data_IF_421678642515
#
_entry.id   IF_421678642515
#
_cell.length_a   1.000
_cell.length_b   1.000
_cell.length_c   1.000
_cell.angle_alpha   90.00
_cell.angle_beta   90.00
_cell.angle_gamma   90.00
#
_symmetry.space_group_name_H-M   'P 1'
#
loop_
_entity.id
_entity.type
_entity.pdbx_description
1 polymer ?
#
# COMPACT_ATOMS: atom_id res chain seq x y z
N UNK A 1 20.55 -18.33 -7.04
CA UNK A 1 20.98 -17.39 -5.66
C UNK A 1 19.83 -17.29 -4.73
N UNK A 2 20.83 -17.82 -3.44
CA UNK A 2 19.64 -17.64 -2.06
C UNK A 2 19.84 -16.04 -1.82
N UNK A 3 18.59 -15.64 -1.88
CA UNK A 3 18.00 -13.88 -2.01
C UNK A 3 17.77 -13.88 -0.17
N UNK A 4 19.25 -13.22 0.18
CA UNK A 4 18.77 -12.62 1.32
C UNK A 4 18.10 -11.99 2.19
N UNK A 5 17.59 -12.48 3.02
CA UNK A 5 15.86 -11.88 4.01
C UNK A 5 16.89 -10.54 4.92
N UNK A 6 16.69 -9.63 3.89
CA UNK A 6 17.06 -8.19 5.40
C UNK A 6 16.12 -7.56 6.43
N UNK A 7 15.05 -7.94 6.13
CA UNK A 7 13.69 -7.70 7.19
C UNK A 7 12.44 -8.74 7.08
N UNK A 8 11.55 -9.42 7.81
CA UNK A 8 10.76 -10.09 7.62
C UNK A 8 9.80 -9.69 8.76
N UNK A 9 8.86 -8.61 8.25
CA UNK A 9 7.96 -8.24 9.01
C UNK A 9 6.29 -9.22 9.35
N UNK A 10 5.66 -8.70 9.90
CA UNK A 10 3.97 -9.53 9.97
C UNK A 10 3.64 -9.32 8.51
N UNK A 11 3.55 -8.48 7.81
CA UNK A 11 2.69 -8.41 6.57
C UNK A 11 3.82 -7.83 5.06
N UNK A 12 5.29 -7.87 5.46
CA UNK A 12 5.64 -7.80 4.55
C UNK A 12 7.09 -8.47 4.43
N UNK A 13 7.88 -8.79 3.35
CA UNK A 13 9.42 -9.19 3.15
C UNK A 13 10.45 -8.46 2.53
N UNK A 14 11.51 -8.22 2.83
CA UNK A 14 12.71 -7.42 2.15
C UNK A 14 13.29 -8.22 2.00
N UNK A 15 14.07 -8.55 0.84
CA UNK A 15 14.99 -9.20 0.33
C UNK A 15 16.75 -8.47 -0.22
N UNK A 16 17.63 -8.66 -0.15
CA UNK A 16 18.72 -8.43 -0.99
C UNK A 16 18.49 -8.77 -2.56
N UNK A 17 18.87 -8.36 -3.63
CA UNK A 17 18.41 -8.65 -4.67
C UNK A 17 20.33 -8.54 -5.91
N UNK A 18 21.09 -8.02 -4.64
CA UNK A 18 22.35 -7.36 -4.96
C UNK A 18 22.60 -6.14 -5.74
N UNK A 19 23.81 -5.16 -5.77
CA UNK A 19 24.00 -4.59 -6.58
C UNK A 19 23.37 -3.31 -6.38
N UNK A 20 23.02 -3.00 -4.58
CA UNK A 20 22.37 -2.56 -3.66
C UNK A 20 21.25 -2.09 -4.12
N UNK A 21 20.65 -3.30 -4.75
CA UNK A 21 19.03 -2.93 -4.55
C UNK A 21 17.96 -3.98 -4.08
N UNK A 22 17.42 -3.44 -3.30
CA UNK A 22 16.20 -4.58 -2.63
C UNK A 22 14.84 -4.83 -3.43
N UNK A 23 14.33 -6.21 -2.93
CA UNK A 23 13.20 -6.66 -3.32
C UNK A 23 11.95 -6.41 -2.25
N UNK A 24 11.10 -6.01 -2.20
CA UNK A 24 9.87 -6.21 -1.02
C UNK A 24 8.76 -7.06 -2.08
N UNK A 25 8.18 -7.74 -0.96
CA UNK A 25 6.86 -7.93 -1.39
C UNK A 25 5.94 -8.25 0.14
N UNK A 26 4.47 -8.52 -0.43
CA UNK A 26 3.29 -8.10 0.53
C UNK A 26 3.09 -10.00 1.09
N UNK A 27 2.75 -10.33 2.39
CA UNK A 27 2.02 -11.08 2.35
C UNK A 27 0.68 -11.48 3.20
N UNK A 28 0.19 -10.01 3.26
CA UNK A 28 -0.97 -10.05 3.09
C UNK A 28 -2.03 -10.77 1.90
N UNK A 29 -3.29 -11.28 2.10
CA UNK A 29 -3.81 -11.79 1.36
C UNK A 29 -4.35 -10.99 0.19
N UNK A 30 -4.37 -11.51 -1.01
CA UNK A 30 -4.33 -10.53 -2.31
C UNK A 30 -3.43 -9.09 -2.75
N UNK A 31 -2.13 -9.28 -1.54
CA UNK A 31 -1.62 -8.24 -1.54
C UNK A 31 -2.29 -6.88 -0.93
N UNK A 32 -2.87 -6.70 -0.20
CA UNK A 32 -3.80 -5.06 0.03
C UNK A 32 -2.64 -4.78 1.37
N UNK A 33 -3.25 -3.06 1.06
CA UNK A 33 -2.00 -2.57 1.78
C UNK A 33 -2.93 -2.75 3.20
N UNK A 34 -2.69 -3.15 4.19
CA UNK A 34 -3.10 -3.01 5.16
C UNK A 34 -1.98 -1.97 6.39
N UNK A 35 -3.09 -2.25 7.25
CA UNK A 35 -2.42 -1.19 8.60
C UNK A 35 -1.01 -1.60 9.06
N UNK A 36 -0.28 -2.84 9.00
CA UNK A 36 0.90 -3.39 9.06
C UNK A 36 2.05 -3.38 8.11
N UNK A 37 1.60 -3.03 6.68
CA UNK A 37 2.18 -2.80 5.40
C UNK A 37 2.50 -1.40 5.55
N UNK A 38 1.49 0.05 6.16
CA UNK A 38 1.46 1.01 6.01
C UNK A 38 2.57 1.17 7.28
N UNK A 39 2.80 0.66 8.34
CA UNK A 39 3.60 0.65 9.46
C UNK A 39 5.61 0.17 9.33
N UNK A 40 5.20 -0.45 8.33
CA UNK A 40 6.51 -1.85 8.12
C UNK A 40 7.02 -1.16 6.95
N UNK A 41 6.89 -0.38 6.15
CA UNK A 41 7.47 0.22 4.85
C UNK A 41 8.20 1.33 4.85
N UNK A 42 7.74 2.48 6.00
CA UNK A 42 8.31 3.54 6.17
C UNK A 42 9.55 3.04 7.03
N UNK A 43 9.51 2.10 7.62
CA UNK A 43 10.88 1.76 8.66
C UNK A 43 11.86 0.56 7.47
N UNK A 44 11.20 0.20 6.72
CA UNK A 44 12.41 -0.31 5.53
C UNK A 44 12.94 0.79 4.59
N UNK A 45 12.41 1.66 4.46
CA UNK A 45 12.66 2.49 3.86
C UNK A 45 13.81 3.59 4.55
N UNK A 46 13.58 3.70 5.94
CA UNK A 46 14.78 4.10 6.44
C UNK A 46 15.96 3.55 6.82
N UNK A 47 15.67 1.69 6.97
CA UNK A 47 16.95 0.80 6.97
C UNK A 47 17.50 0.80 5.57
N UNK A 48 17.00 0.79 4.22
CA UNK A 48 17.78 0.70 3.04
C UNK A 48 18.50 2.12 2.40
N UNK A 49 17.89 3.26 3.25
CA UNK A 49 18.54 4.86 3.10
C UNK A 49 20.18 4.80 4.50
N UNK A 50 19.74 3.85 5.26
CA UNK A 50 21.03 4.12 6.50
C UNK A 50 21.98 3.11 5.94
N UNK A 51 21.97 2.33 5.07
CA UNK A 51 22.79 0.73 5.09
C UNK A 51 22.99 0.67 2.92
N UNK A 52 22.81 1.89 2.49
CA UNK A 52 23.41 2.21 1.46
C UNK A 52 22.81 1.75 0.38
N UNK A 53 21.51 1.08 0.43
CA UNK A 53 20.83 0.45 -0.69
C UNK A 53 19.93 1.83 -1.63
N UNK A 54 20.56 2.19 -3.41
CA UNK A 54 19.80 2.70 -3.90
C UNK A 54 18.62 2.30 -4.72
N UNK A 55 18.03 1.38 -4.75
CA UNK A 55 16.48 1.34 -5.53
C UNK A 55 16.13 0.03 -4.07
N UNK A 56 14.40 -0.02 -4.31
CA UNK A 56 13.59 -0.93 -4.32
C UNK A 56 12.28 -1.64 -4.87
N UNK A 57 12.67 -2.42 -5.79
CA UNK A 57 11.59 -3.38 -6.33
C UNK A 57 10.39 -3.62 -5.37
N UNK A 58 9.07 -3.09 -5.95
CA UNK A 58 8.13 -3.80 -5.34
C UNK A 58 7.60 -4.81 -6.45
N UNK A 59 7.94 -6.20 -5.67
CA UNK A 59 7.58 -7.36 -6.48
C UNK A 59 6.72 -8.35 -5.49
N UNK A 60 5.62 -8.79 -6.14
CA UNK A 60 5.33 -9.72 -5.94
C UNK A 60 5.40 -11.08 -6.03
N UNK A 61 4.95 -12.04 -4.86
CA UNK A 61 5.37 -13.70 -5.11
C UNK A 61 4.04 -14.60 -5.57
N UNK A 62 2.85 -13.68 -5.45
CA UNK A 62 1.25 -14.05 -5.62
C UNK A 62 1.03 -13.42 -6.80
N UNK A 63 -0.19 -14.30 -7.20
CA UNK A 63 -0.88 -14.18 -8.81
C UNK A 63 -1.12 -12.40 -9.02
N UNK A 64 -1.47 -11.15 -8.15
CA UNK A 64 -1.79 -9.79 -8.39
C UNK A 64 -0.57 -9.33 -7.21
N UNK A 65 -0.66 -7.62 -8.22
CA UNK A 65 0.14 -7.12 -7.37
C UNK A 65 -0.45 -6.44 -6.02
N UNK A 66 -1.02 -5.72 -6.03
CA UNK A 66 -2.08 -4.97 -4.80
C UNK A 66 -3.66 -4.96 -5.32
N UNK A 67 -4.48 -5.73 -4.67
CA UNK A 67 -5.29 -5.19 -4.75
C UNK A 67 -6.65 -4.29 -4.15
N UNK A 68 -5.16 -3.03 -3.42
CA UNK A 68 -5.43 -2.13 -3.19
C UNK A 68 -6.37 -1.80 -0.97
N UNK A 69 -6.56 -1.11 -0.55
CA UNK A 69 -7.11 -0.99 0.97
C UNK A 69 -7.08 -2.08 1.37
N UNK A 70 -7.01 -2.57 2.66
CA UNK A 70 -7.65 -3.88 3.50
C UNK A 70 -9.24 -3.12 3.70
N UNK A 71 -10.00 -3.56 3.02
CA UNK A 71 -11.45 -3.81 3.50
C UNK A 71 -12.00 -3.62 4.61
N UNK A 72 -11.34 -4.89 5.34
CA UNK A 72 -12.06 -5.32 6.50
C UNK A 72 -11.59 -4.27 7.57
N UNK A 73 -10.36 -3.63 7.24
CA UNK A 73 -9.84 -3.12 8.59
C UNK A 73 -10.81 -1.36 8.20
N UNK A 74 -11.24 -0.62 7.14
CA UNK A 74 -11.59 0.39 7.13
C UNK A 74 -13.14 0.04 7.41
N UNK A 75 -13.88 -1.53 7.24
CA UNK A 75 -15.01 -1.53 7.53
C UNK A 75 -15.09 -1.72 9.00
N UNK A 76 -14.28 -2.77 9.66
CA UNK A 76 -14.06 -2.61 11.35
C UNK A 76 -13.76 -0.87 12.32
N UNK A 77 -12.96 -0.66 11.46
CA UNK A 77 -12.65 1.33 11.74
C UNK A 77 -14.43 1.93 11.92
N UNK A 78 -14.93 1.56 10.73
CA UNK A 78 -16.03 2.34 10.58
C UNK A 78 -17.38 2.15 11.69
N UNK A 79 -17.20 0.67 11.82
CA UNK A 79 -18.20 0.40 12.66
C UNK A 79 -17.66 0.05 14.38
N UNK A 80 -16.47 0.48 14.78
CA UNK A 80 -15.98 1.07 15.86
C UNK A 80 -16.33 2.76 16.21
N UNK A 81 -16.77 3.02 14.81
CA UNK A 81 -16.84 4.40 14.96
C UNK A 81 -15.30 4.92 14.91
N UNK A 82 -14.41 4.35 14.69
CA UNK A 82 -12.68 5.43 14.51
C UNK A 82 -12.69 6.41 13.49
N UNK A 83 -13.81 6.61 13.12
CA UNK A 83 -13.82 7.92 11.94
C UNK A 83 -12.64 9.43 12.58
N UNK A 84 -13.03 10.05 12.89
CA UNK A 84 -12.06 11.36 13.21
C UNK A 84 -11.48 11.60 14.64
N UNK A 85 -12.69 11.51 15.72
CA UNK A 85 -12.43 11.33 17.35
C UNK A 85 -11.75 10.28 18.22
N UNK A 86 -10.46 9.66 17.62
CA UNK A 86 -10.11 8.82 18.29
C UNK A 86 -8.72 8.99 17.98
N UNK A 87 -7.59 8.23 19.26
CA UNK A 87 -6.06 8.90 19.44
C UNK A 87 -5.59 8.19 18.05
N UNK A 88 -5.97 7.37 16.75
CA UNK A 88 -5.61 6.65 16.13
C UNK A 88 -5.46 5.00 15.94
N UNK A 89 -5.45 4.26 17.44
CA UNK A 89 -5.72 3.92 17.59
C UNK A 89 -7.17 2.56 18.61
N UNK A 90 -7.61 1.85 17.92
CA UNK A 90 -8.83 1.14 18.87
C UNK A 90 -7.98 0.55 19.99
N UNK A 91 -8.63 0.87 20.85
CA UNK A 91 -8.69 0.19 22.30
C UNK A 91 -9.02 -1.55 21.89
N UNK A 92 -7.97 -2.23 22.96
CA UNK A 92 -8.14 -3.89 23.12
C UNK A 92 -9.48 -3.92 23.43
N UNK A 93 -10.40 -3.01 24.42
CA UNK A 93 -11.38 -3.55 24.40
C UNK A 93 -12.73 -3.41 23.57
N UNK A 94 -12.75 -2.44 22.94
CA UNK A 94 -13.52 -2.23 21.49
C UNK A 94 -12.88 -3.32 20.36
N UNK A 95 -11.91 -3.69 20.22
CA UNK A 95 -11.46 -4.56 19.22
C UNK A 95 -11.79 -6.17 19.82
N UNK A 96 -11.84 -6.21 21.39
CA UNK A 96 -12.73 -7.69 21.83
C UNK A 96 -14.29 -7.35 21.67
N UNK A 97 -14.83 -6.97 21.75
CA UNK A 97 -16.10 -6.60 21.93
C UNK A 97 -16.66 -6.29 20.12
N UNK A 98 -15.87 -6.02 19.35
CA UNK A 98 -15.72 -6.10 17.79
C UNK A 98 -15.54 -7.63 17.34
N UNK A 99 -14.56 -8.10 17.69
CA UNK A 99 -15.04 -9.66 17.20
C UNK A 99 -15.95 -10.04 17.88
N UNK A 100 -16.49 -10.10 19.17
CA UNK A 100 -17.45 -10.75 19.76
C UNK A 100 -18.92 -10.54 18.98
N UNK A 101 -19.17 -9.41 18.52
CA UNK A 101 -20.30 -8.56 17.91
C UNK A 101 -20.31 -9.15 16.15
N UNK A 102 -19.08 -9.66 15.64
CA UNK A 102 -18.51 -10.09 13.74
C UNK A 102 -17.64 -10.92 14.18
N UNK A 103 -18.43 -12.32 14.48
CA UNK A 103 -17.80 -13.45 14.24
C UNK A 103 -16.79 -13.89 12.80
N UNK A 104 -17.75 -13.60 11.97
CA UNK A 104 -17.93 -13.49 10.36
C UNK A 104 -16.73 -12.73 9.82
N UNK A 105 -16.37 -11.83 10.44
CA UNK A 105 -15.19 -11.56 10.20
C UNK A 105 -13.72 -11.53 10.39
N UNK A 106 -13.22 -12.09 9.67
CA UNK A 106 -11.30 -11.64 9.77
C UNK A 106 -10.83 -11.14 11.06
N UNK A 107 -10.24 -11.54 12.25
CA UNK A 107 -10.06 -10.51 12.87
C UNK A 107 -9.16 -9.90 12.31
N UNK A 108 -9.36 -8.18 13.17
CA UNK A 108 -8.83 -7.38 12.61
C UNK A 108 -7.04 -7.05 13.18
N UNK A 109 -6.40 -6.66 12.49
CA UNK A 109 -5.15 -6.87 13.07
C UNK A 109 -5.18 -5.24 14.02
N UNK A 110 -3.65 -4.61 13.76
CA UNK A 110 -3.67 -3.24 14.50
C UNK A 110 -4.44 -1.90 13.89
N UNK A 111 -5.86 -2.00 14.34
CA UNK A 111 -6.85 -0.82 14.11
C UNK A 111 -6.53 0.91 14.15
N UNK A 112 -6.50 1.61 12.95
CA UNK A 112 -6.58 2.71 13.29
C UNK A 112 -7.76 3.65 12.80
N UNK A 113 -7.62 4.74 12.72
CA UNK A 113 -8.96 5.67 12.47
C UNK A 113 -8.71 5.39 10.92
N UNK A 114 -9.23 5.67 10.44
CA UNK A 114 -9.75 6.13 9.23
C UNK A 114 -8.94 7.50 8.69
N UNK A 115 -8.70 8.06 9.46
CA UNK A 115 -8.01 9.32 9.12
C UNK A 115 -6.42 9.32 9.15
N UNK A 116 -6.70 8.54 10.24
CA UNK A 116 -4.88 8.32 10.58
C UNK A 116 -4.14 6.99 9.54
N UNK A 117 -5.63 6.24 8.90
CA UNK A 117 -4.84 5.40 7.53
C UNK A 117 -4.39 5.53 6.82
N UNK A 118 -5.62 6.41 6.14
CA UNK A 118 -5.49 7.75 4.87
C UNK A 118 -4.00 9.06 4.85
N UNK A 119 -3.86 9.42 6.29
CA UNK A 119 -2.95 9.82 6.22
C UNK A 119 -1.32 9.10 6.18
N UNK A 120 -1.33 8.17 7.14
CA UNK A 120 -0.23 7.07 6.86
C UNK A 120 -0.03 6.32 5.37
N UNK A 121 -0.78 6.69 4.64
CA UNK A 121 -0.72 6.10 3.55
C UNK A 121 -0.67 7.03 2.39
N UNK A 122 -0.76 8.72 2.18
CA UNK A 122 -0.45 9.70 1.94
C UNK A 122 1.04 10.05 2.09
N UNK A 123 1.75 9.91 3.11
CA UNK A 123 2.94 9.78 3.67
C UNK A 123 3.65 9.40 3.37
N UNK A 124 3.56 8.01 3.28
CA UNK A 124 4.48 6.81 2.49
C UNK A 124 4.52 6.65 0.74
N UNK A 125 3.16 7.24 0.51
CA UNK A 125 3.30 7.74 -1.33
C UNK A 125 4.42 8.75 -1.75
N UNK A 126 3.70 9.64 -0.83
CA UNK A 126 5.04 11.00 -1.44
C UNK A 126 6.47 10.39 -0.79
N UNK A 127 6.86 10.04 0.36
CA UNK A 127 7.90 9.26 0.32
C UNK A 127 8.42 8.63 -0.50
N UNK A 128 7.64 7.29 -1.44
CA UNK A 128 8.27 6.97 -2.31
C UNK A 128 7.85 7.46 -3.56
N UNK A 129 7.72 8.10 -3.61
CA UNK A 129 7.39 9.34 -5.00
C UNK A 129 8.97 10.67 -4.80
N UNK A 130 9.28 11.12 -3.91
CA UNK A 130 10.28 11.85 -3.59
C UNK A 130 11.47 11.69 -2.43
N UNK A 131 11.67 10.36 -1.98
CA UNK A 131 12.74 9.96 -1.28
C UNK A 131 13.59 9.50 -2.03
N UNK A 132 14.80 9.08 -1.08
CA UNK A 132 15.91 9.09 -1.90
C UNK A 132 16.28 7.73 -2.63
N UNK A 133 15.60 6.83 -1.92
CA UNK A 133 15.32 5.44 -2.95
C UNK A 133 14.47 5.33 -3.95
N UNK A 134 15.07 4.90 -4.95
CA UNK A 134 15.01 4.86 -6.01
C UNK A 134 13.46 3.88 -6.09
N UNK A 135 12.49 4.18 -6.74
CA UNK A 135 11.12 2.99 -6.67
C UNK A 135 10.93 2.31 -7.92
N UNK A 136 10.73 1.31 -8.08
CA UNK A 136 10.34 0.18 -8.92
C UNK A 136 9.08 -0.51 -9.02
N UNK A 137 7.98 -0.50 -9.60
CA UNK A 137 6.87 -1.29 -9.57
C UNK A 137 7.29 -2.69 -10.98
N UNK A 138 7.25 -3.47 -10.23
CA UNK A 138 7.00 -5.07 -11.32
C UNK A 138 5.64 -5.30 -11.09
N UNK A 139 4.87 -5.15 -12.31
CA UNK A 139 3.57 -5.57 -11.96
C UNK A 139 3.05 -6.50 -12.88
N UNK A 140 2.26 -7.57 -12.35
CA UNK A 140 1.51 -8.53 -12.57
C UNK A 140 0.16 -8.73 -12.00
N UNK A 141 -0.95 -9.35 -12.99
CA UNK A 141 -2.38 -9.39 -12.44
C UNK A 141 -2.52 -7.87 -11.93
N UNK A 142 -3.58 -8.15 -10.62
CA UNK A 142 -4.71 -6.82 -10.39
C UNK A 142 -3.82 -5.90 -9.57
N UNK A 143 -3.74 -4.75 -10.01
CA UNK A 143 -2.84 -3.63 -9.76
C UNK A 143 -4.57 -2.33 -8.93
N UNK A 144 -5.21 -2.28 -8.28
CA UNK A 144 -6.37 -1.58 -7.84
C UNK A 144 -6.58 -0.67 -6.79
N UNK A 145 -6.95 0.50 -7.41
CA UNK A 145 -7.06 1.55 -6.05
C UNK A 145 -5.86 1.88 -5.61
N UNK A 146 -5.74 1.52 -3.92
CA UNK A 146 -4.68 1.91 -3.40
C UNK A 146 -3.41 1.40 -4.09
N UNK A 147 -3.55 0.22 -4.48
CA UNK A 147 -2.46 -0.41 -5.36
C UNK A 147 -2.29 0.38 -6.40
N UNK A 148 -2.54 0.87 -7.33
CA UNK A 148 -2.70 1.66 -8.38
C UNK A 148 -2.10 2.41 -7.85
N UNK A 149 -2.53 3.45 -6.94
CA UNK A 149 -2.09 4.57 -5.84
C UNK A 149 -0.81 4.87 -6.00
N UNK A 150 -0.14 3.27 -5.42
CA UNK A 150 1.63 3.41 -5.03
C UNK A 150 2.01 3.00 -6.39
N UNK A 151 1.76 2.20 -7.38
CA UNK A 151 2.00 2.73 -8.59
C UNK A 151 2.24 3.85 -9.76
N UNK A 152 1.56 5.07 -8.86
CA UNK A 152 1.34 6.10 -9.47
C UNK A 152 2.14 7.21 -9.08
N UNK A 153 2.79 6.58 -7.98
CA UNK A 153 4.01 7.55 -7.03
C UNK A 153 4.94 6.66 -7.17
N UNK A 154 5.36 5.26 -7.43
CA UNK A 154 6.64 4.86 -7.87
C UNK A 154 7.28 5.44 -9.35
N UNK A 155 8.94 5.76 -9.03
CA UNK A 155 9.70 6.51 -10.16
C UNK A 155 9.63 5.57 -11.53
N UNK A 156 9.24 4.33 -11.11
CA UNK A 156 9.18 3.16 -12.59
C UNK A 156 8.14 2.07 -12.50
N UNK A 157 7.46 2.19 -13.83
CA UNK A 157 6.36 0.96 -13.46
C UNK A 157 6.73 0.33 -15.05
N UNK A 158 7.20 -0.85 -14.49
CA UNK A 158 7.01 -2.37 -15.47
C UNK A 158 5.84 -3.26 -15.68
N UNK A 159 4.83 -3.45 -16.41
CA UNK A 159 3.42 -3.87 -16.32
C UNK A 159 3.61 -5.05 -17.17
N UNK A 160 2.89 -6.57 -16.71
CA UNK A 160 2.73 -7.14 -17.85
C UNK A 160 1.40 -6.92 -18.19
N UNK A 161 1.54 -7.82 -20.12
CA UNK A 161 0.29 -6.96 -21.09
C UNK A 161 -1.42 -7.59 -20.15
N UNK A 162 -0.75 -8.56 -19.34
CA UNK A 162 -1.68 -8.87 -18.77
C UNK A 162 -2.39 -8.16 -17.37
N UNK A 163 -1.96 -7.18 -16.87
CA UNK A 163 -1.95 -6.30 -15.72
C UNK A 163 -3.81 -5.25 -15.99
N UNK A 164 -4.07 -5.78 -15.09
CA UNK A 164 -5.28 -4.98 -14.58
C UNK A 164 -5.31 -3.66 -13.61
N UNK A 165 -5.04 -2.69 -14.21
CA UNK A 165 -4.36 -0.88 -13.30
C UNK A 165 -5.42 -0.22 -13.24
N UNK A 166 -6.11 0.29 -11.83
CA UNK A 166 -7.03 1.25 -12.43
C UNK A 166 -7.46 1.83 -10.28
N UNK A 167 -8.13 2.65 -10.76
CA UNK A 167 -8.43 3.76 -9.58
C UNK A 167 -10.05 3.02 -9.75
N UNK A 168 -10.78 2.31 -8.63
CA UNK A 168 -11.79 1.36 -8.55
C UNK A 168 -12.80 1.61 -7.42
N UNK A 169 -12.31 2.97 -6.54
CA UNK A 169 -12.94 3.20 -5.33
C UNK A 169 -14.45 3.92 -5.94
N UNK A 170 -14.77 4.62 -7.03
CA UNK A 170 -16.25 5.14 -7.11
C UNK A 170 -17.14 3.56 -6.79
N UNK A 171 -16.64 2.42 -7.45
CA UNK A 171 -17.28 1.22 -7.83
C UNK A 171 -17.55 0.56 -6.20
N UNK A 172 -17.15 1.20 -4.94
CA UNK A 172 -17.67 1.23 -3.57
C UNK A 172 -18.21 2.10 -3.16
N UNK A 173 -18.20 3.16 -3.50
CA UNK A 173 -18.87 3.97 -3.28
C UNK A 173 -17.70 5.19 -2.50
N UNK A 174 -16.34 5.11 -2.35
CA UNK A 174 -15.53 5.50 -2.08
C UNK A 174 -14.91 6.66 -3.24
N UNK A 175 -13.73 7.36 -2.72
CA UNK A 175 -13.27 7.99 -3.40
C UNK A 175 -11.78 7.81 -3.60
N UNK A 176 -10.20 8.16 -4.45
CA UNK A 176 -8.93 7.52 -4.52
C UNK A 176 -8.26 8.34 -3.01
N UNK A 177 -8.23 8.33 -2.08
CA UNK A 177 -7.66 8.62 -0.78
C UNK A 177 -5.99 8.87 -0.82
N UNK A 178 -5.36 7.86 -1.69
CA UNK A 178 -3.86 8.39 -1.28
C UNK A 178 -3.49 9.34 -2.56
N UNK A 179 -4.23 10.29 -3.05
CA UNK A 179 -3.76 11.06 -3.92
C UNK A 179 -3.84 10.33 -5.70
N UNK A 180 -4.26 9.47 -5.39
CA UNK A 180 -4.54 8.73 -7.39
C UNK A 180 -5.15 9.78 -7.97
N UNK A 181 -6.21 10.30 -7.45
CA UNK A 181 -6.94 11.22 -8.23
C UNK A 181 -6.22 12.18 -9.09
N UNK A 182 -5.23 13.30 -7.94
CA UNK A 182 -4.48 14.24 -8.11
C UNK A 182 -3.50 13.89 -9.17
N UNK A 183 -2.82 12.70 -8.92
CA UNK A 183 -1.39 12.03 -10.21
C UNK A 183 -2.52 11.71 -11.31
N UNK A 184 -3.56 11.86 -11.42
CA UNK A 184 -4.10 11.28 -12.82
C UNK A 184 -4.04 12.60 -13.72
N UNK A 185 -4.76 13.11 -13.28
CA UNK A 185 -5.07 14.73 -13.19
C UNK A 185 -3.64 15.27 -13.77
N UNK A 186 -2.50 15.09 -12.82
CA UNK A 186 -1.12 15.94 -12.82
C UNK A 186 -0.60 15.36 -14.38
N UNK A 187 -1.18 14.22 -14.70
CA UNK A 187 0.14 12.89 -15.64
C UNK A 187 -0.98 13.71 -17.20
N UNK A 188 -2.22 13.52 -16.96
CA UNK A 188 -2.61 14.61 -17.86
C UNK A 188 -2.43 15.50 -18.87
N UNK A 189 -2.61 16.17 -17.41
CA UNK A 189 -1.69 17.86 -17.69
C UNK A 189 -0.45 18.43 -18.37
N UNK A 190 0.23 17.23 -18.09
CA UNK A 190 1.57 17.24 -18.24
C UNK A 190 1.68 16.91 -19.34
N UNK A 191 1.05 15.44 -20.21
CA UNK A 191 0.51 14.98 -21.66
C UNK A 191 -0.10 15.21 -22.28
N UNK A 192 -0.22 16.40 -23.07
CA UNK A 192 -0.84 17.00 -24.13
C UNK A 192 -1.37 16.41 -25.25
N UNK A 193 -0.53 15.09 -25.02
CA UNK A 193 -0.95 14.61 -26.52
C UNK A 193 -2.13 13.18 -26.10
N UNK A 194 -2.47 13.74 -24.65
CA UNK A 194 -3.53 12.55 -24.47
C UNK A 194 -5.27 13.33 -24.61
N UNK A 195 -5.08 14.65 -24.74
CA UNK A 195 -6.09 15.24 -24.77
C UNK A 195 -6.93 14.76 -26.07
N UNK A 196 -6.48 14.34 -26.76
CA UNK A 196 -7.02 13.94 -28.10
C UNK A 196 -7.55 12.44 -28.17
N UNK A 197 -8.42 11.61 -27.10
CA UNK A 197 -9.25 10.67 -26.91
C UNK A 197 -10.48 11.39 -26.46
#
# INVERSE_FOLDING_TARGET
HQQDILLDGESTKLVDIGDGVASISFKTKMNVLSSSVLTELPKYLDFLEDNGFNALIFKQEQEHFCAGANLYEIISAIKLGLLEKDPGIASKAKKKAFEVMHPELPKPGKLYSIKKTVAMLQELLMRLKHGRILTIAAVDGLALGGGCELLLHCNKVVASMNSYIGLVEVGIGALPAGCGSKEMALRAYLNKETDDI
#
